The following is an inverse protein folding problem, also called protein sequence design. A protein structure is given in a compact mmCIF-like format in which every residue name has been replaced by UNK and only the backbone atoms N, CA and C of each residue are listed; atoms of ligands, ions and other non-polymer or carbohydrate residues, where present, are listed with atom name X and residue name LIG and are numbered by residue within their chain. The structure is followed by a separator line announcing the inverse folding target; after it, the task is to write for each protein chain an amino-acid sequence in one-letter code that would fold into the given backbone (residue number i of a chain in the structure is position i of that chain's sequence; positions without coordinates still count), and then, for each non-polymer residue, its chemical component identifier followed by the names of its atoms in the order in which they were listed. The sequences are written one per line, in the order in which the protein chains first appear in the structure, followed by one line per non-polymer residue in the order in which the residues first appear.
data_IF_840563791610
#
_entry.id   IF_840563791610
#
_cell.length_a   1.000
_cell.length_b   1.000
_cell.length_c   1.000
_cell.angle_alpha   90.00
_cell.angle_beta   90.00
_cell.angle_gamma   90.00
#
_symmetry.space_group_name_H-M   'P 1'
#
loop_
_entity.id
_entity.type
_entity.pdbx_description
1 polymer ?
#
# COMPACT_ATOMS: atom_id res chain seq x y z
N UNK A 1 -1.36 12.11 8.35
CA UNK A 1 -2.05 12.57 7.80
C UNK A 1 -2.47 12.46 9.41
N UNK A 2 -3.07 13.73 10.23
CA UNK A 2 -3.24 13.44 11.79
C UNK A 2 -4.66 12.59 11.53
N UNK A 3 -4.97 12.70 12.75
CA UNK A 3 -6.49 11.46 13.28
C UNK A 3 -6.68 10.32 12.83
N UNK A 4 -5.20 9.37 12.21
CA UNK A 4 -5.03 8.03 12.01
C UNK A 4 -4.56 7.62 13.38
N UNK A 5 -5.48 6.53 13.65
CA UNK A 5 -5.08 5.58 14.66
C UNK A 5 -3.64 4.47 14.15
N UNK A 6 -3.87 4.35 13.48
CA UNK A 6 -3.02 3.16 12.71
C UNK A 6 -2.57 3.18 11.44
N UNK A 7 -1.26 3.12 10.91
CA UNK A 7 -1.50 2.50 9.43
C UNK A 7 -0.42 1.50 9.69
N UNK A 8 -1.00 0.09 8.64
CA UNK A 8 -0.23 -0.82 9.10
C UNK A 8 -0.34 -1.76 7.38
N UNK A 9 0.45 -2.60 7.00
CA UNK A 9 0.21 -3.65 5.98
C UNK A 9 -1.15 -4.43 6.00
N UNK A 10 -1.59 -4.37 5.33
CA UNK A 10 -3.31 -5.88 5.41
C UNK A 10 -2.70 -6.96 5.21
N UNK A 11 -2.88 -7.69 6.75
CA UNK A 11 -2.55 -9.21 6.62
C UNK A 11 -3.99 -9.77 7.23
N UNK A 12 -5.09 -9.19 7.09
CA UNK A 12 -6.48 -9.58 7.33
C UNK A 12 -7.19 -9.50 9.07
N UNK A 13 -6.71 -8.13 9.06
CA UNK A 13 -7.38 -7.45 10.59
C UNK A 13 -8.49 -7.51 10.56
N UNK A 14 -9.00 -6.62 9.76
CA UNK A 14 -10.10 -6.20 9.00
C UNK A 14 -11.96 -7.76 9.19
N UNK A 15 -11.24 -8.77 8.16
CA UNK A 15 -12.06 -9.80 8.50
C UNK A 15 -11.62 -10.83 9.43
N UNK A 16 -11.03 -10.27 10.14
CA UNK A 16 -10.74 -11.43 11.65
C UNK A 16 -10.93 -10.61 12.74
N UNK A 17 -11.92 -9.57 12.22
CA UNK A 17 -11.97 -8.88 13.54
C UNK A 17 -13.09 -9.43 14.58
N UNK A 18 -13.80 -10.73 14.37
CA UNK A 18 -14.79 -11.27 15.39
C UNK A 18 -14.04 -12.73 15.58
N UNK A 19 -12.53 -13.04 15.40
CA UNK A 19 -12.26 -13.60 15.42
C UNK A 19 -11.75 -14.02 17.30
N UNK A 20 -11.68 -15.01 17.95
CA UNK A 20 -11.98 -15.05 19.46
C UNK A 20 -10.03 -14.92 19.97
N UNK A 21 -9.22 -14.86 18.86
CA UNK A 21 -7.96 -14.55 18.93
C UNK A 21 -7.64 -12.93 18.44
N UNK A 22 -8.44 -12.18 18.95
CA UNK A 22 -8.28 -10.92 18.26
C UNK A 22 -7.07 -9.99 18.67
N UNK A 23 -6.40 -10.45 19.31
CA UNK A 23 -5.28 -9.90 20.11
C UNK A 23 -3.93 -10.00 19.12
N UNK A 24 -4.56 -10.89 17.69
CA UNK A 24 -3.35 -11.43 16.92
C UNK A 24 -3.75 -10.10 15.33
N UNK A 25 -4.76 -9.94 15.75
CA UNK A 25 -5.28 -8.98 14.59
C UNK A 25 -5.47 -7.82 15.21
N UNK A 26 -4.65 -6.77 15.52
CA UNK A 26 -5.10 -5.48 16.56
C UNK A 26 -4.99 -4.22 15.53
N UNK A 27 -6.69 -3.84 15.71
CA UNK A 27 -7.18 -2.92 15.16
C UNK A 27 -7.40 -1.72 15.56
N UNK A 28 -7.36 -0.61 15.15
CA UNK A 28 -8.08 0.67 15.81
C UNK A 28 -7.86 1.94 14.51
N UNK A 29 -9.51 2.12 15.33
CA UNK A 29 -9.71 2.90 14.13
C UNK A 29 -9.50 4.87 14.80
N UNK A 30 -9.27 5.48 12.79
CA UNK A 30 -9.36 5.28 11.90
C UNK A 30 -7.68 4.23 11.61
N UNK A 31 -8.23 3.52 10.37
CA UNK A 31 -6.94 3.11 10.07
C UNK A 31 -6.91 3.09 8.83
N UNK A 32 -5.59 2.88 8.65
CA UNK A 32 -5.25 2.79 6.85
C UNK A 32 -4.38 1.20 6.51
N UNK A 33 -5.22 0.84 5.93
CA UNK A 33 -4.25 -0.65 5.45
C UNK A 33 -3.95 -0.46 4.01
N UNK A 34 -2.48 -1.11 3.81
CA UNK A 34 -1.84 -0.95 2.32
C UNK A 34 -1.49 -2.10 2.59
N UNK A 35 -1.75 -3.07 1.24
CA UNK A 35 -1.34 -4.11 0.18
C UNK A 35 -0.65 -3.86 -0.98
N UNK A 36 -0.23 -4.85 -0.86
CA UNK A 36 0.63 -4.88 -2.40
C UNK A 36 -0.05 -6.16 -3.40
N UNK A 37 -0.92 -5.59 -4.53
CA UNK A 37 -1.94 -6.78 -4.80
C UNK A 37 -1.04 -7.51 -5.94
N UNK A 38 -0.02 -7.05 -6.97
CA UNK A 38 0.64 -7.87 -8.04
C UNK A 38 1.00 -6.47 -8.81
N UNK A 39 1.99 -7.38 -9.72
CA UNK A 39 3.11 -6.17 -10.38
C UNK A 39 3.04 -7.36 -11.67
N UNK A 40 3.13 -6.76 -12.70
CA UNK A 40 3.06 -7.10 -13.94
C UNK A 40 4.19 -6.42 -14.42
N UNK A 41 4.84 -7.38 -15.07
CA UNK A 41 6.44 -7.09 -15.17
C UNK A 41 7.03 -7.31 -16.96
N UNK A 42 8.14 -6.43 -17.21
CA UNK A 42 8.32 -6.39 -19.16
C UNK A 42 9.57 -6.48 -19.17
N UNK A 43 10.32 -7.53 -19.87
CA UNK A 43 11.79 -6.96 -20.12
C UNK A 43 11.78 -5.53 -20.71
N UNK A 44 13.22 -5.40 -20.59
CA UNK A 44 13.88 -3.82 -21.04
C UNK A 44 15.20 -4.43 -21.92
N UNK A 45 15.61 -4.70 -20.83
CA UNK A 45 17.07 -5.26 -21.79
C UNK A 45 17.95 -5.93 -20.78
N UNK A 46 18.58 -6.75 -20.82
CA UNK A 46 19.92 -7.80 -19.58
C UNK A 46 18.77 -8.10 -18.75
N UNK A 47 19.44 -7.78 -17.43
CA UNK A 47 18.69 -7.83 -16.03
C UNK A 47 17.88 -6.61 -15.68
N UNK A 48 16.97 -5.73 -16.63
CA UNK A 48 16.04 -5.17 -16.09
C UNK A 48 14.77 -5.14 -16.71
N UNK A 49 13.92 -5.33 -15.89
CA UNK A 49 12.55 -5.06 -15.93
C UNK A 49 11.83 -3.64 -16.14
N UNK A 50 10.45 -3.62 -16.57
CA UNK A 50 9.68 -2.35 -16.25
C UNK A 50 8.78 -3.11 -15.52
N UNK A 51 7.89 -2.41 -14.61
CA UNK A 51 6.64 -3.24 -13.97
C UNK A 51 5.61 -1.80 -13.52
N UNK A 52 4.35 -2.11 -13.58
CA UNK A 52 3.39 -2.02 -12.99
C UNK A 52 2.72 -2.94 -11.76
N UNK A 53 2.85 -2.07 -10.50
CA UNK A 53 2.85 -2.79 -9.14
C UNK A 53 1.51 -1.67 -8.39
N UNK A 54 0.32 -2.95 -8.65
CA UNK A 54 -0.84 -2.32 -7.91
C UNK A 54 -0.87 -2.17 -6.47
N UNK A 55 -1.47 -0.90 -5.58
CA UNK A 55 -1.17 -1.39 -4.36
C UNK A 55 -2.67 -0.98 -3.85
N UNK A 56 -3.31 -1.53 -2.61
CA UNK A 56 -4.41 -1.36 -2.59
C UNK A 56 -4.44 -0.86 -0.67
N UNK A 57 -5.66 0.48 -1.12
CA UNK A 57 -5.09 1.37 0.10
C UNK A 57 -6.86 1.16 0.44
N UNK A 58 -7.00 0.78 2.02
CA UNK A 58 -8.35 0.88 2.39
C UNK A 58 -7.93 1.77 3.57
N UNK A 59 -8.80 2.84 3.59
CA UNK A 59 -9.33 3.70 5.07
C UNK A 59 -10.71 3.06 5.75
N UNK A 60 -10.13 2.57 6.96
CA UNK A 60 -11.36 2.08 7.49
C UNK A 60 -12.02 2.65 8.92
N UNK A 61 -13.05 3.09 8.85
CA UNK A 61 -13.60 3.90 9.73
C UNK A 61 -15.01 3.40 10.44
N UNK A 62 -14.71 3.51 11.79
CA UNK A 62 -16.10 2.93 12.27
C UNK A 62 -17.20 3.81 12.72
N UNK A 63 -18.18 3.43 12.17
CA UNK A 63 -18.92 4.58 12.19
C UNK A 63 -20.33 3.89 12.66
N UNK A 64 -20.17 3.08 13.93
CA UNK A 64 -21.33 2.28 14.28
C UNK A 64 -22.64 2.92 14.96
N UNK A 65 -21.75 4.37 15.50
CA UNK A 65 -22.05 5.47 16.79
C UNK A 65 -22.88 6.57 15.94
N UNK A 66 -22.51 6.32 14.71
CA UNK A 66 -22.98 7.76 13.77
C UNK A 66 -24.13 7.73 12.94
N UNK A 67 -24.38 6.65 12.57
CA UNK A 67 -25.68 6.06 11.94
C UNK A 67 -26.86 6.18 12.33
N UNK A 68 -26.99 7.18 13.46
CA UNK A 68 -28.30 7.32 14.62
C UNK A 68 -28.86 8.49 14.09
N UNK A 69 -30.72 8.76 14.03
CA UNK A 69 -30.96 9.88 13.83
C UNK A 69 -30.17 10.99 15.14
N UNK A 70 -30.31 11.82 14.21
CA UNK A 70 -30.01 12.73 15.24
C UNK A 70 -28.71 12.88 16.17
N UNK A 71 -27.75 12.36 15.40
CA UNK A 71 -26.38 11.75 15.70
C UNK A 71 -25.38 13.10 15.03
N UNK A 72 -25.52 13.68 14.56
CA UNK A 72 -24.61 14.74 13.78
C UNK A 72 -24.45 13.86 12.78
N UNK A 73 -25.11 12.96 12.02
CA UNK A 73 -24.74 12.26 10.62
C UNK A 73 -24.12 13.02 9.93
N UNK A 74 -24.75 14.36 9.30
CA UNK A 74 -23.96 14.69 8.21
C UNK A 74 -22.96 15.47 8.60
N UNK A 75 -22.60 16.06 9.79
CA UNK A 75 -20.84 16.51 10.41
C UNK A 75 -20.45 15.13 10.22
N UNK A 76 -20.38 13.82 10.18
CA UNK A 76 -19.74 12.62 10.42
C UNK A 76 -19.29 12.52 8.55
N UNK A 77 -20.50 12.42 7.91
CA UNK A 77 -20.49 12.11 6.34
C UNK A 77 -19.58 13.01 5.81
N UNK A 78 -19.42 14.57 6.19
CA UNK A 78 -18.29 15.37 6.10
C UNK A 78 -16.98 15.17 6.26
N UNK A 79 -17.04 14.76 7.78
CA UNK A 79 -15.60 14.46 8.45
C UNK A 79 -15.22 13.29 7.29
N UNK A 80 -15.66 12.22 6.94
CA UNK A 80 -15.28 11.13 6.15
C UNK A 80 -15.10 11.35 5.21
N UNK A 81 -15.81 12.32 4.22
CA UNK A 81 -15.21 12.46 2.61
C UNK A 81 -14.10 13.33 2.63
N UNK A 82 -14.01 13.89 4.11
CA UNK A 82 -12.32 14.97 4.13
C UNK A 82 -11.50 13.79 4.09
N UNK A 83 -11.82 13.34 4.92
CA UNK A 83 -10.44 12.14 5.26
C UNK A 83 -10.33 11.32 4.16
N UNK A 84 -10.93 10.86 3.36
CA UNK A 84 -10.79 10.09 2.08
C UNK A 84 -10.36 11.42 1.10
N UNK A 85 -10.86 12.07 0.90
CA UNK A 85 -9.88 12.84 0.18
C UNK A 85 -8.29 13.75 0.43
N UNK A 86 -8.48 13.76 1.66
CA UNK A 86 -6.73 14.16 2.00
C UNK A 86 -5.94 12.74 1.99
N UNK A 87 -6.60 11.76 2.09
CA UNK A 87 -5.63 10.55 1.86
C UNK A 87 -5.57 9.97 0.51
N UNK A 88 -6.62 10.35 -0.42
CA UNK A 88 -6.16 10.50 -1.67
C UNK A 88 -5.35 11.84 -1.97
N UNK A 89 -5.25 12.97 -1.70
CA UNK A 89 -4.60 14.35 -1.94
C UNK A 89 -2.80 13.80 -1.74
N UNK A 90 -2.64 13.19 -0.43
CA UNK A 90 -0.97 12.45 -0.15
C UNK A 90 -0.73 11.24 -1.24
N UNK A 91 -1.78 10.42 -1.25
CA UNK A 91 -1.25 9.90 -2.12
C UNK A 91 -1.04 9.87 -4.14
N UNK A 92 -1.68 10.37 -4.47
CA UNK A 92 -1.82 10.41 -5.64
C UNK A 92 -0.36 11.44 -6.07
N UNK A 93 0.04 11.58 -6.78
CA UNK A 93 1.47 11.48 -7.30
C UNK A 93 2.50 11.42 -6.46
N UNK A 94 2.48 10.32 -5.38
CA UNK A 94 3.11 10.52 -4.72
C UNK A 94 4.39 9.39 -5.29
N UNK A 95 6.16 9.45 -4.86
CA UNK A 95 6.62 8.94 -5.89
C UNK A 95 7.46 8.21 -4.75
N UNK A 96 7.37 6.56 -4.78
CA UNK A 96 7.94 5.78 -3.70
C UNK A 96 9.24 5.69 -4.06
N UNK A 97 9.55 5.69 -5.47
CA UNK A 97 11.08 5.59 -6.33
C UNK A 97 10.93 6.57 -7.21
N UNK A 98 12.24 7.67 -7.64
CA UNK A 98 12.60 8.12 -9.11
C UNK A 98 11.00 7.95 -10.44
N UNK A 99 10.93 6.36 -10.33
CA UNK A 99 10.52 6.07 -11.74
C UNK A 99 9.46 6.50 -11.99
N UNK A 100 8.50 6.48 -10.80
CA UNK A 100 7.26 6.29 -11.03
C UNK A 100 6.46 7.11 -10.17
N UNK A 101 4.87 7.73 -10.11
CA UNK A 101 3.98 8.28 -9.48
C UNK A 101 3.00 7.07 -9.04
N UNK A 102 2.58 7.35 -8.00
CA UNK A 102 1.15 6.76 -7.76
C UNK A 102 -0.11 7.17 -8.49
N UNK A 103 -0.70 6.58 -8.82
CA UNK A 103 -2.08 7.14 -9.74
C UNK A 103 -3.10 6.30 -9.19
N UNK A 104 -4.30 7.06 -8.62
CA UNK A 104 -5.31 6.08 -8.34
C UNK A 104 -6.36 5.28 -10.14
N UNK A 105 -6.62 3.87 -9.48
CA UNK A 105 -7.05 3.41 -10.88
C UNK A 105 -8.89 3.26 -10.65
N UNK A 106 -8.56 2.53 -9.55
CA UNK A 106 -9.95 2.21 -8.75
C UNK A 106 -10.62 3.17 -7.48
N UNK A 107 -11.45 3.25 -7.30
CA UNK A 107 -12.12 3.79 -5.70
C UNK A 107 -13.71 2.77 -5.69
N UNK A 108 -13.73 2.30 -4.34
CA UNK A 108 -14.86 1.07 -3.98
C UNK A 108 -14.97 1.50 -2.66
N UNK A 109 -16.41 1.05 -2.29
CA UNK A 109 -16.83 1.90 -0.90
C UNK A 109 -17.74 0.98 -0.95
N UNK A 110 -17.66 0.31 0.85
CA UNK A 110 -19.24 -0.78 1.25
C UNK A 110 -18.49 -0.49 2.81
N UNK A 111 -19.76 -1.17 3.52
CA UNK A 111 -19.88 -0.99 4.71
C UNK A 111 -19.31 -3.05 5.28
N UNK A 112 -18.41 -3.15 6.12
CA UNK A 112 -18.08 -4.09 6.50
C UNK A 112 -19.11 -4.64 7.92
N UNK A 113 -18.58 -5.51 8.84
CA UNK A 113 -19.25 -5.71 9.75
C UNK A 113 -19.07 -5.31 10.98
N UNK A 114 -20.00 -4.81 11.49
CA UNK A 114 -20.12 -3.71 13.18
C UNK A 114 -19.78 -2.19 12.38
N UNK A 115 -20.83 -1.96 11.63
CA UNK A 115 -21.12 -0.45 11.03
C UNK A 115 -19.49 0.09 10.49
N UNK A 116 -18.48 -0.74 10.14
CA UNK A 116 -17.04 -0.19 9.28
C UNK A 116 -17.01 0.20 8.06
N UNK A 117 -16.96 1.68 8.16
CA UNK A 117 -16.68 2.10 6.66
C UNK A 117 -15.60 2.10 5.95
N UNK A 118 -15.71 1.05 4.70
CA UNK A 118 -14.22 0.75 3.91
C UNK A 118 -14.31 1.81 2.56
N UNK A 119 -13.53 2.74 2.78
CA UNK A 119 -13.14 3.17 1.44
C UNK A 119 -11.66 2.94 0.85
N UNK A 120 -11.91 1.77 -0.29
CA UNK A 120 -10.94 1.04 -0.94
C UNK A 120 -10.10 1.50 -2.29
N UNK A 121 -9.22 2.37 -2.04
CA UNK A 121 -8.68 2.67 -3.26
C UNK A 121 -7.06 1.67 -3.81
N UNK A 122 -7.04 1.72 -5.41
CA UNK A 122 -6.17 1.24 -6.08
C UNK A 122 -5.52 1.92 -6.85
N UNK A 123 -4.32 1.92 -6.30
CA UNK A 123 -3.09 2.75 -7.25
C UNK A 123 -2.30 2.11 -7.90
N UNK A 124 -1.39 2.60 -8.86
CA UNK A 124 -0.91 1.69 -9.61
C UNK A 124 0.49 2.87 -9.42
N UNK A 125 2.07 2.02 -9.84
CA UNK A 125 3.16 2.75 -10.34
C UNK A 125 3.86 2.32 -10.69
N UNK A 126 4.79 2.47 -11.50
CA UNK A 126 5.30 2.16 -12.46
C UNK A 126 6.60 2.14 -12.21
N UNK A 127 7.48 1.52 -12.05
CA UNK A 127 8.70 0.96 -11.37
C UNK A 127 9.93 -0.13 -12.29
N UNK A 128 10.89 0.54 -12.27
CA UNK A 128 12.35 -0.28 -12.74
C UNK A 128 12.83 -1.00 -11.88
N UNK A 129 13.09 -2.41 -12.05
CA UNK A 129 13.74 -3.30 -11.52
C UNK A 129 15.11 -4.02 -12.51
N UNK A 130 16.44 -3.75 -11.90
CA UNK A 130 17.38 -3.71 -12.62
C UNK A 130 18.34 -4.64 -11.58
N UNK A 131 18.92 -5.87 -11.82
CA UNK A 131 19.76 -6.83 -11.21
C UNK A 131 20.55 -6.26 -11.54
N UNK A 132 21.95 -5.81 -10.74
CA UNK A 132 23.21 -5.23 -10.61
C UNK A 132 23.92 -6.22 -10.60
N UNK A 133 24.90 -6.11 -11.29
CA UNK A 133 26.41 -7.65 -11.22
C UNK A 133 27.25 -6.91 -10.51
N UNK A 134 27.02 -7.27 -8.86
CA UNK A 134 28.06 -6.79 -8.55
C UNK A 134 28.95 -7.73 -7.74
N UNK A 135 28.84 -9.11 -8.39
CA UNK A 135 30.05 -10.11 -8.72
C UNK A 135 31.09 -9.26 -9.74
N UNK A 136 30.85 -8.74 -10.74
CA UNK A 136 31.61 -7.94 -11.66
C UNK A 136 32.66 -7.35 -10.56
N UNK A 137 32.12 -6.88 -9.66
CA UNK A 137 33.34 -6.35 -8.67
C UNK A 137 34.83 -6.94 -8.13
N UNK A 138 33.95 -8.19 -7.96
CA UNK A 138 34.76 -8.97 -7.18
C UNK A 138 35.94 -9.57 -8.13
N UNK A 139 36.10 -9.81 -9.05
CA UNK A 139 37.36 -10.72 -9.74
C UNK A 139 37.65 -9.99 -10.28
N UNK A 140 38.38 -10.11 -10.09
CA UNK A 140 39.41 -9.80 -10.62
C UNK A 140 40.20 -10.88 -10.01
N UNK A 141 40.37 -11.61 -10.14
CA UNK A 141 41.07 -12.02 -9.36
C UNK A 141 41.56 -12.72 -10.77
N UNK A 142 41.71 -12.68 -11.09
CA UNK A 142 42.01 -12.78 -12.12
C UNK A 142 43.02 -12.94 -12.27
N UNK A 143 43.39 -13.00 -11.91
CA UNK A 143 44.01 -13.20 -11.75
C UNK A 143 44.32 -13.68 -12.35
N UNK A 144 44.65 -13.42 -12.49
CA UNK A 144 45.51 -13.98 -12.41
C UNK A 144 45.90 -14.68 -12.38
N UNK A 145 46.28 -14.65 -12.65
CA UNK A 145 46.73 -15.04 -13.00
C UNK A 145 47.57 -15.57 -13.34
N UNK A 146 47.76 -15.21 -13.53
CA UNK A 146 48.47 -15.67 -13.78
C UNK A 146 49.17 -16.27 -14.33
N UNK A 147 49.30 -16.05 -14.11
CA UNK A 147 50.01 -16.61 -14.12
C UNK A 147 50.75 -17.00 -14.85
N UNK A 148 51.20 -17.61 -15.18
CA UNK A 148 52.23 -17.74 -14.83
C UNK A 148 52.84 -18.27 -15.51
N UNK A 149 53.32 -18.32 -15.69
CA UNK A 149 54.00 -18.60 -16.35
C UNK A 149 54.67 -19.48 -16.39
N UNK A 150 54.80 -18.93 -16.53
CA UNK A 150 55.35 -19.48 -16.40
C UNK A 150 56.20 -20.26 -16.81
#
# INVERSE_FOLDING_TARGET
MPGLSLVDENYGQLENIDNANTDMYPITFPAVLIDLQEATWSNLADRSQKGTIKVNVQLLIDCYDDTHYDSGTMEAIKERAAMVEELHRLLQGYRPKEDGALVRETSKFYTANHGIKVYEMVYSVVATDAIKDTQTVAPPRKVTISMKRM
#
